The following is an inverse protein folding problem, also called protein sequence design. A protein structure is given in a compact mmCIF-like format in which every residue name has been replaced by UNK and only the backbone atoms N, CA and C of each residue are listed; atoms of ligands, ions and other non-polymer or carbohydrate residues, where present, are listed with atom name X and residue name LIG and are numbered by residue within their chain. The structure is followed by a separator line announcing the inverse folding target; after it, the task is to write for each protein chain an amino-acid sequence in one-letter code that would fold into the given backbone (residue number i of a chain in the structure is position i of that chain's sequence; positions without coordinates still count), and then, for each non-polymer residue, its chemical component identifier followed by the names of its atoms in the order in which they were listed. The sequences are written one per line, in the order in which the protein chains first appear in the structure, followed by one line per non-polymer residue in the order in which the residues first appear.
data_IF_232426061992
#
_entry.id   IF_232426061992
#
_cell.length_a   1.000
_cell.length_b   1.000
_cell.length_c   1.000
_cell.angle_alpha   90.00
_cell.angle_beta   90.00
_cell.angle_gamma   90.00
#
_symmetry.space_group_name_H-M   'P 1'
#
loop_
_entity.id
_entity.type
_entity.pdbx_description
1 polymer ?
#
# COMPACT_ATOMS: atom_id res chain seq x y z
N UNK A 1 -16.78 -17.28 24.91
CA UNK A 1 -15.99 -18.12 23.65
C UNK A 1 -15.54 -16.77 23.29
N UNK A 2 -13.57 -16.48 23.22
CA UNK A 2 -12.77 -15.83 22.90
C UNK A 2 -12.97 -15.15 21.82
N UNK A 3 -13.53 -13.80 21.21
CA UNK A 3 -13.98 -13.49 19.86
C UNK A 3 -12.14 -13.60 19.27
N UNK A 4 -11.75 -14.43 18.34
CA UNK A 4 -10.44 -14.34 17.47
C UNK A 4 -9.71 -12.97 17.91
N UNK A 5 -8.71 -13.02 18.11
CA UNK A 5 -7.93 -11.48 18.24
C UNK A 5 -7.68 -10.62 16.92
N UNK A 6 -8.84 -10.50 15.80
CA UNK A 6 -8.60 -9.93 14.76
C UNK A 6 -6.83 -9.19 14.86
N UNK A 7 -6.08 -9.91 13.96
CA UNK A 7 -4.87 -9.84 13.93
C UNK A 7 -5.37 -8.74 12.82
N UNK A 8 -4.22 -7.49 12.98
CA UNK A 8 -3.56 -6.09 12.73
C UNK A 8 -2.73 -6.92 11.70
N UNK A 9 -2.73 -5.99 10.09
CA UNK A 9 -2.15 -6.53 8.89
C UNK A 9 -1.25 -5.01 8.48
N UNK A 10 -1.26 -5.14 7.80
CA UNK A 10 -0.23 -3.38 7.10
C UNK A 10 0.61 -4.11 5.92
N UNK A 11 0.16 -3.79 4.79
CA UNK A 11 1.04 -3.82 3.45
C UNK A 11 1.33 -2.58 3.17
N UNK A 12 2.47 -2.25 2.72
CA UNK A 12 3.08 -0.92 2.20
C UNK A 12 3.57 -1.32 0.35
N UNK A 13 2.81 -0.22 -0.81
CA UNK A 13 2.88 -0.17 -2.07
C UNK A 13 3.29 0.77 -2.19
N UNK A 14 4.75 0.62 -3.31
CA UNK A 14 5.25 1.60 -3.71
C UNK A 14 4.90 1.57 -5.29
N UNK A 15 5.04 3.06 -6.46
CA UNK A 15 4.94 3.08 -7.42
C UNK A 15 5.32 4.61 -7.76
N UNK A 16 5.77 4.44 -9.73
CA UNK A 16 6.72 5.27 -9.72
C UNK A 16 7.98 5.08 -9.75
N UNK A 17 8.77 4.62 -9.02
CA UNK A 17 10.14 4.56 -9.24
C UNK A 17 10.55 2.93 -10.36
N UNK A 18 9.07 1.89 -10.29
CA UNK A 18 9.40 1.25 -11.04
C UNK A 18 8.03 0.92 -12.03
N UNK A 19 7.90 -0.03 -12.95
CA UNK A 19 6.91 0.04 -14.00
C UNK A 19 5.24 -0.49 -13.48
N UNK A 20 5.45 -1.34 -12.37
CA UNK A 20 4.29 -1.72 -12.00
C UNK A 20 4.53 -1.29 -10.33
N UNK A 21 3.33 -1.42 -9.44
CA UNK A 21 3.57 -1.37 -8.65
C UNK A 21 4.57 -2.72 -7.54
N UNK A 22 4.28 -2.07 -6.41
CA UNK A 22 5.36 -3.32 -5.53
C UNK A 22 4.91 -3.29 -4.08
N UNK A 23 5.29 -4.66 -3.88
CA UNK A 23 5.04 -4.79 -1.90
C UNK A 23 6.82 -4.14 -1.62
N UNK A 24 6.58 -3.02 -0.74
CA UNK A 24 7.79 -2.70 -0.40
C UNK A 24 7.66 -2.59 1.11
N UNK A 25 7.09 -3.21 1.99
CA UNK A 25 7.08 -4.03 3.37
C UNK A 25 5.41 -4.25 3.53
N UNK A 26 5.31 -5.45 4.56
CA UNK A 26 4.60 -5.76 5.35
C UNK A 26 4.93 -6.65 6.30
N UNK A 27 3.36 -6.74 7.13
CA UNK A 27 3.85 -6.84 8.91
C UNK A 27 1.99 -7.24 9.48
N UNK A 28 2.45 -7.78 10.57
CA UNK A 28 1.46 -8.33 11.57
C UNK A 28 1.71 -7.72 13.16
N UNK A 29 0.23 -7.50 13.57
CA UNK A 29 0.38 -7.40 14.95
C UNK A 29 1.66 -5.69 15.10
N UNK A 30 2.57 -5.66 15.47
CA UNK A 30 3.28 -4.98 16.29
C UNK A 30 3.96 -4.38 15.14
N UNK A 31 4.34 -5.29 14.43
CA UNK A 31 5.15 -4.53 12.72
C UNK A 31 4.22 -3.85 12.14
N UNK A 32 3.15 -4.09 11.80
CA UNK A 32 2.04 -3.50 11.36
C UNK A 32 1.79 -1.96 12.14
N UNK A 33 1.65 -1.93 13.18
CA UNK A 33 1.43 -0.72 14.06
C UNK A 33 2.70 0.12 13.46
N UNK A 34 4.00 -0.47 13.92
CA UNK A 34 4.79 0.45 13.51
C UNK A 34 4.91 0.84 11.93
N UNK A 35 4.69 -0.04 10.61
CA UNK A 35 4.32 0.35 9.53
C UNK A 35 3.16 1.91 9.77
N UNK A 36 1.95 2.08 10.19
CA UNK A 36 1.12 2.41 9.92
C UNK A 36 1.57 3.37 10.75
N UNK A 37 2.62 3.85 11.56
CA UNK A 37 3.06 4.94 12.61
C UNK A 37 3.86 5.22 11.46
N UNK A 38 5.00 4.34 10.94
CA UNK A 38 5.94 5.40 9.79
C UNK A 38 5.27 6.18 8.66
N UNK A 39 4.45 5.39 8.30
CA UNK A 39 3.41 6.16 6.72
C UNK A 39 2.70 7.12 7.64
N UNK A 40 2.15 7.44 8.60
CA UNK A 40 1.80 8.81 9.19
C UNK A 40 3.03 9.85 9.14
N UNK A 41 4.10 9.73 10.08
CA UNK A 41 5.11 10.38 10.63
C UNK A 41 5.64 10.69 8.61
N UNK A 42 5.91 10.23 7.84
CA UNK A 42 6.35 10.08 6.66
C UNK A 42 5.20 11.16 5.61
N UNK A 43 3.76 11.27 5.90
CA UNK A 43 2.73 11.59 5.06
C UNK A 43 2.31 11.03 4.11
N UNK A 44 2.76 9.46 4.23
CA UNK A 44 1.85 8.02 3.81
C UNK A 44 0.65 8.24 3.47
N UNK A 45 -0.16 8.42 2.66
CA UNK A 45 -1.16 7.90 3.67
C UNK A 45 -1.72 6.37 3.65
N UNK A 46 -3.02 6.18 3.95
CA UNK A 46 -3.06 4.52 4.99
C UNK A 46 -4.66 4.41 4.49
N UNK A 47 -5.47 3.58 3.52
CA UNK A 47 -6.33 3.05 3.37
C UNK A 47 -6.57 1.84 3.81
N UNK A 48 -8.07 1.59 4.67
CA UNK A 48 -8.24 0.50 5.52
C UNK A 48 -9.38 -0.47 4.63
N UNK A 49 -8.68 -1.28 3.86
CA UNK A 49 -9.37 -2.40 3.05
C UNK A 49 -9.29 -3.73 3.15
N UNK A 50 -9.76 -4.57 4.28
CA UNK A 50 -9.83 -5.31 4.27
C UNK A 50 -9.68 -6.37 3.53
N UNK A 51 -10.29 -6.34 2.46
CA UNK A 51 -10.43 -7.54 1.67
C UNK A 51 -9.17 -7.47 0.81
N UNK A 52 -8.81 -6.57 -0.23
CA UNK A 52 -7.93 -5.75 -0.68
C UNK A 52 -6.40 -5.99 0.29
N UNK A 53 -6.09 -6.16 1.42
CA UNK A 53 -5.14 -6.07 2.53
C UNK A 53 -5.26 -7.74 2.26
N UNK A 54 -6.05 -8.57 2.29
CA UNK A 54 -6.03 -10.35 2.17
C UNK A 54 -5.03 -10.49 0.90
N UNK A 55 -5.75 -9.67 0.00
CA UNK A 55 -5.02 -10.66 -1.14
C UNK A 55 -3.35 -9.97 -1.40
N UNK A 56 -3.52 -8.63 -0.83
CA UNK A 56 -2.14 -7.82 -1.45
C UNK A 56 -1.25 -8.71 0.00
N UNK A 57 -1.74 -9.26 1.23
CA UNK A 57 -0.75 -9.84 2.36
C UNK A 57 -0.37 -11.18 1.62
N UNK A 58 -0.69 -11.69 0.79
CA UNK A 58 -0.08 -12.96 0.15
C UNK A 58 0.91 -13.03 -0.30
N UNK A 59 1.54 -11.77 -1.41
CA UNK A 59 2.73 -11.31 -1.47
C UNK A 59 3.65 -11.36 -0.79
N UNK A 60 4.85 -11.18 -1.39
CA UNK A 60 6.24 -11.19 -0.42
C UNK A 60 6.91 -10.12 -0.75
N UNK A 61 7.40 -9.21 0.36
CA UNK A 61 8.44 -7.95 -0.28
C UNK A 61 9.13 -7.90 -1.53
N UNK A 62 9.12 -7.17 -2.71
CA UNK A 62 9.97 -7.19 -3.30
C UNK A 62 8.80 -7.77 -4.74
N UNK A 63 8.19 -8.55 -4.25
CA UNK A 63 7.04 -8.66 -5.80
C UNK A 63 6.62 -7.66 -5.87
N UNK A 64 5.96 -7.67 -7.33
CA UNK A 64 5.19 -7.20 -8.04
C UNK A 64 3.20 -7.57 -7.83
N UNK A 65 2.42 -6.26 -8.03
CA UNK A 65 1.17 -6.77 -7.95
C UNK A 65 1.00 -7.53 -9.37
N UNK A 66 -0.05 -8.57 -9.21
CA UNK A 66 -0.32 -9.19 -10.13
C UNK A 66 -1.59 -8.90 -10.97
N UNK A 67 -1.23 -8.95 -12.45
CA UNK A 67 -2.31 -8.28 -12.91
C UNK A 67 -4.02 -7.97 -12.43
N UNK A 68 -4.46 -9.49 -12.32
CA UNK A 68 -5.93 -9.36 -11.06
C UNK A 68 -6.08 -8.55 -10.12
N UNK A 69 -4.91 -7.71 -9.76
CA UNK A 69 -5.06 -7.22 -8.52
C UNK A 69 -4.88 -5.03 -9.21
N UNK A 70 -4.70 -5.34 -10.44
CA UNK A 70 -4.47 -3.84 -11.01
C UNK A 70 -5.61 -3.17 -11.17
N UNK A 71 -6.57 -3.64 -11.21
CA UNK A 71 -7.67 -2.71 -11.05
C UNK A 71 -7.97 -2.18 -9.59
N UNK A 72 -7.85 -2.85 -8.75
CA UNK A 72 -8.02 -2.83 -6.94
C UNK A 72 -6.62 -1.82 -6.75
N UNK A 73 -5.25 -1.81 -7.13
CA UNK A 73 -4.61 -1.15 -6.38
C UNK A 73 -4.64 0.12 -7.65
N UNK A 74 -5.04 0.34 -8.41
CA UNK A 74 -5.47 1.97 -9.70
C UNK A 74 -6.38 2.90 -8.39
N UNK A 75 -7.61 1.76 -8.28
CA UNK A 75 -8.37 2.58 -6.98
C UNK A 75 -7.66 3.52 -5.70
N UNK A 76 -6.89 2.79 -5.34
CA UNK A 76 -5.88 3.09 -4.31
C UNK A 76 -5.25 4.42 -4.51
N UNK A 77 -4.34 4.27 -5.42
CA UNK A 77 -3.68 4.88 -6.35
C UNK A 77 -4.21 6.25 -6.41
N UNK A 78 -5.54 6.05 -7.68
CA UNK A 78 -6.20 7.27 -8.10
C UNK A 78 -6.70 7.99 -6.97
N UNK A 79 -7.36 7.47 -5.53
CA UNK A 79 -7.67 8.18 -4.34
C UNK A 79 -5.97 9.21 -3.59
N UNK A 80 -4.85 8.17 -3.83
CA UNK A 80 -3.48 8.93 -2.99
C UNK A 80 -3.72 10.18 -4.18
N UNK A 81 -3.63 9.84 -5.37
CA UNK A 81 -3.70 11.28 -6.59
C UNK A 81 -4.32 12.22 -6.34
N UNK A 82 -5.84 12.05 -6.45
CA UNK A 82 -6.73 12.93 -5.91
C UNK A 82 -6.43 13.95 -4.48
N UNK A 83 -6.35 13.19 -3.60
CA UNK A 83 -5.71 13.88 -2.27
C UNK A 83 -4.70 14.74 -2.28
N UNK A 84 -3.75 14.78 -3.35
CA UNK A 84 -2.24 15.12 -3.69
C UNK A 84 -2.69 15.84 -4.60
N UNK A 85 -3.44 16.38 -5.00
CA UNK A 85 -4.15 17.42 -6.72
C UNK A 85 -2.86 16.91 -7.49
N UNK A 86 -2.60 15.47 -7.99
CA UNK A 86 -2.08 15.10 -8.83
C UNK A 86 -2.89 14.27 -9.57
N UNK A 87 -1.98 14.06 -10.67
CA UNK A 87 -2.61 12.96 -12.19
C UNK A 87 -1.30 11.95 -12.52
N UNK A 88 -1.88 10.84 -12.76
CA UNK A 88 -0.67 9.76 -13.80
C UNK A 88 0.22 10.34 -14.25
N UNK A 89 1.31 10.45 -14.41
CA UNK A 89 2.55 10.64 -14.71
C UNK A 89 3.37 11.87 -13.48
N UNK A 90 2.54 12.73 -12.61
CA UNK A 90 3.51 13.31 -11.74
C UNK A 90 4.44 12.92 -11.00
N UNK A 91 4.09 10.91 -10.57
CA UNK A 91 5.08 10.66 -9.28
C UNK A 91 6.52 10.50 -10.54
N UNK A 92 6.63 10.62 -11.66
CA UNK A 92 8.20 10.64 -12.02
C UNK A 92 8.58 11.63 -12.26
N UNK A 93 8.27 12.82 -12.22
CA UNK A 93 8.71 13.85 -11.47
C UNK A 93 9.23 14.30 -10.27
N UNK A 94 8.95 13.60 -9.41
CA UNK A 94 9.48 13.54 -8.28
C UNK A 94 10.39 12.72 -7.88
N UNK A 95 10.61 12.12 -8.60
CA UNK A 95 11.83 10.69 -8.71
C UNK A 95 13.05 11.18 -9.81
N UNK A 96 13.21 12.36 -10.41
CA UNK A 96 14.19 12.83 -11.14
C UNK A 96 14.84 14.24 -10.17
N UNK A 97 14.67 14.18 -9.02
CA UNK A 97 15.29 15.41 -8.01
C UNK A 97 16.42 14.68 -7.34
#
# INVERSE_FOLDING_TARGET
MKRPRQMLEAVALEYGRYKTPRVTARGHNDVALQLIEAARRQGIYVAEDPQLLALLSRLEVGEEIPQELYTAVAVILSWVYWLKGMKPGDEKRQTSL
#
